data_IF_045150831418
#
_entry.id   IF_045150831418
#
_cell.length_a   1.000
_cell.length_b   1.000
_cell.length_c   1.000
_cell.angle_alpha   90.00
_cell.angle_beta   90.00
_cell.angle_gamma   90.00
#
_symmetry.space_group_name_H-M   'P 1'
#
loop_
_entity.id
_entity.type
_entity.pdbx_description
1 polymer ?
#
# COMPACT_ATOMS: atom_id res chain seq x y z
N UNK A 1 -8.59 -7.84 -5.14
CA UNK A 1 -8.20 -8.70 -3.48
C UNK A 1 -8.39 -7.16 -2.75
N UNK A 2 -8.29 -7.51 -1.31
CA UNK A 2 -9.04 -6.03 -0.57
C UNK A 2 -8.15 -6.63 0.73
N UNK A 3 -8.09 -5.26 1.36
CA UNK A 3 -6.80 -5.41 2.18
C UNK A 3 -7.12 -6.15 3.31
N UNK A 4 -7.75 -6.31 4.12
CA UNK A 4 -8.18 -7.45 5.21
C UNK A 4 -7.95 -9.00 4.39
N UNK A 5 -8.15 -9.36 3.31
CA UNK A 5 -8.27 -10.55 2.50
C UNK A 5 -6.63 -10.73 2.51
N UNK A 6 -6.07 -9.60 2.12
CA UNK A 6 -4.26 -9.22 1.87
C UNK A 6 -3.52 -9.58 3.01
N UNK A 7 -3.81 -8.54 4.62
CA UNK A 7 -3.24 -9.04 5.41
C UNK A 7 -3.67 -10.48 5.92
N UNK A 8 -4.94 -11.31 6.24
CA UNK A 8 -4.76 -12.32 6.39
C UNK A 8 -4.02 -13.35 5.37
N UNK A 9 -3.92 -13.48 4.25
CA UNK A 9 -3.34 -14.32 3.82
C UNK A 9 -1.48 -13.37 3.76
N UNK A 10 -0.86 -12.80 4.40
CA UNK A 10 0.22 -12.30 4.65
C UNK A 10 0.62 -13.05 6.17
N UNK A 11 -0.26 -12.92 6.99
CA UNK A 11 -0.66 -13.27 8.32
C UNK A 11 -0.30 -15.21 8.36
N UNK A 12 -1.06 -15.55 7.70
CA UNK A 12 -1.14 -16.96 7.57
C UNK A 12 0.23 -17.14 6.54
N UNK A 13 0.47 -16.74 6.09
CA UNK A 13 2.18 -17.80 4.92
C UNK A 13 3.27 -17.28 6.47
N UNK A 14 3.19 -16.24 7.29
CA UNK A 14 4.05 -16.52 8.05
C UNK A 14 3.68 -16.81 9.63
N UNK A 15 2.68 -18.08 9.44
CA UNK A 15 2.01 -19.16 10.43
C UNK A 15 1.67 -18.27 11.40
N UNK A 16 1.04 -16.99 11.81
CA UNK A 16 0.54 -16.25 12.60
C UNK A 16 -0.59 -16.78 13.02
N UNK A 17 -1.16 -16.74 14.28
CA UNK A 17 -2.85 -16.54 14.83
C UNK A 17 -3.18 -15.14 14.39
N UNK A 18 -4.06 -14.75 14.53
CA UNK A 18 -4.70 -13.64 15.06
C UNK A 18 -4.14 -13.06 16.53
N UNK A 19 -4.62 -13.78 17.28
CA UNK A 19 -3.60 -13.13 18.89
C UNK A 19 -2.11 -12.79 18.55
N UNK A 20 -1.35 -13.85 17.69
CA UNK A 20 0.16 -14.05 17.54
C UNK A 20 0.47 -12.54 16.86
N UNK A 21 -0.37 -12.29 15.80
CA UNK A 21 -0.11 -10.86 15.19
C UNK A 21 -0.47 -9.16 15.87
N UNK A 22 -1.65 -9.81 16.74
CA UNK A 22 -2.31 -8.25 17.03
C UNK A 22 -1.08 -8.50 18.89
N UNK A 23 -0.64 -9.22 18.77
CA UNK A 23 0.47 -9.07 20.16
C UNK A 23 1.48 -8.68 19.50
N UNK A 24 2.35 -9.17 18.83
CA UNK A 24 3.08 -8.26 17.63
C UNK A 24 3.24 -6.79 17.52
N UNK A 25 1.80 -6.64 17.30
CA UNK A 25 1.97 -5.24 16.44
C UNK A 25 0.98 -4.34 17.86
N UNK A 26 1.04 -4.74 18.60
CA UNK A 26 0.37 -3.92 20.25
C UNK A 26 -0.97 -3.88 20.32
N UNK A 27 -2.01 -4.07 19.74
CA UNK A 27 -3.29 -4.01 19.55
C UNK A 27 -4.20 -5.31 19.90
N UNK A 28 -5.43 -5.34 20.39
CA UNK A 28 -6.37 -6.51 20.14
C UNK A 28 -6.39 -7.25 19.41
N UNK A 29 -6.81 -9.07 19.45
CA UNK A 29 -7.35 -9.66 18.48
C UNK A 29 -8.53 -9.95 17.90
N UNK A 30 -9.43 -8.78 18.48
CA UNK A 30 -10.34 -8.30 17.73
C UNK A 30 -10.28 -6.92 17.17
N UNK A 31 -9.01 -6.10 17.08
CA UNK A 31 -9.18 -5.15 16.30
C UNK A 31 -8.69 -5.89 14.87
N UNK A 32 -7.66 -7.07 14.93
CA UNK A 32 -6.82 -7.82 14.31
C UNK A 32 -8.04 -8.46 12.94
N UNK A 33 -9.16 -9.29 13.91
CA UNK A 33 -10.42 -9.87 13.15
C UNK A 33 -10.93 -8.86 12.73
N UNK A 34 -11.80 -7.46 13.35
CA UNK A 34 -12.18 -6.87 12.53
C UNK A 34 -11.75 -6.23 10.99
N UNK A 35 -10.42 -5.98 10.88
CA UNK A 35 -9.57 -5.21 10.46
C UNK A 35 -9.49 -6.68 9.06
N UNK A 36 -9.17 -7.54 9.50
CA UNK A 36 -9.11 -9.02 8.12
C UNK A 36 -10.85 -9.23 7.76
N UNK A 37 -11.72 -8.96 8.51
CA UNK A 37 -13.11 -9.24 8.03
C UNK A 37 -14.12 -7.80 7.21
N UNK A 38 -12.78 -6.61 7.03
CA UNK A 38 -13.50 -5.62 6.72
C UNK A 38 -14.98 -4.66 7.64
N UNK A 39 -14.23 -5.01 8.56
CA UNK A 39 -15.50 -4.51 9.78
C UNK A 39 -14.87 -3.69 10.81
N UNK A 40 -14.46 -2.39 10.13
CA UNK A 40 -13.79 -1.59 10.59
C UNK A 40 -15.02 -0.55 10.61
N UNK A 41 -16.00 0.02 11.24
CA UNK A 41 -17.08 0.89 11.01
C UNK A 41 -17.02 1.89 9.75
N UNK A 42 -18.12 1.72 8.74
CA UNK A 42 -18.17 2.40 7.52
C UNK A 42 -16.80 3.33 7.15
N UNK A 43 -16.16 2.37 6.20
CA UNK A 43 -15.07 2.85 5.22
C UNK A 43 -14.02 3.53 5.54
N UNK A 44 -13.81 2.99 7.21
CA UNK A 44 -11.90 3.25 7.85
C UNK A 44 -11.04 2.08 7.33
N UNK A 45 -10.31 2.40 6.79
CA UNK A 45 -8.78 1.57 6.48
C UNK A 45 -8.42 2.36 7.85
N UNK A 46 -7.56 1.23 8.53
CA UNK A 46 -6.01 0.83 9.36
C UNK A 46 -5.10 2.38 9.10
N UNK A 47 -4.82 2.70 10.29
CA UNK A 47 -3.92 4.05 10.26
C UNK A 47 -2.53 3.58 9.43
N UNK A 48 -2.06 5.28 8.53
CA UNK A 48 -0.69 4.58 8.09
C UNK A 48 0.66 3.57 9.02
N UNK A 49 0.37 3.96 10.70
CA UNK A 49 0.73 3.34 11.19
C UNK A 49 1.17 2.24 11.95
N UNK A 50 -0.42 1.75 11.51
CA UNK A 50 -0.83 0.36 12.00
C UNK A 50 0.06 -0.40 10.57
N UNK A 51 -0.02 0.36 9.41
CA UNK A 51 0.16 -0.80 7.77
C UNK A 51 1.69 -0.69 8.01
N UNK A 52 2.47 0.57 8.30
CA UNK A 52 3.91 0.63 8.15
C UNK A 52 4.18 -0.60 8.94
N UNK A 53 3.89 -0.69 10.47
CA UNK A 53 4.53 -1.92 11.41
C UNK A 53 3.91 -3.23 10.70
N UNK A 54 2.56 -3.40 10.24
CA UNK A 54 1.91 -4.27 9.89
C UNK A 54 2.87 -5.12 8.57
N UNK A 55 3.39 -4.36 7.69
CA UNK A 55 4.26 -4.38 6.66
C UNK A 55 5.63 -4.88 7.54
N UNK A 56 6.77 -4.24 8.61
CA UNK A 56 7.66 -4.88 8.64
C UNK A 56 7.61 -6.27 9.55
N UNK A 57 6.12 -6.73 10.31
CA UNK A 57 6.02 -7.76 10.82
C UNK A 57 6.27 -8.76 9.93
N UNK A 58 4.94 -8.18 8.95
CA UNK A 58 4.52 -9.91 7.82
C UNK A 58 5.70 -9.86 6.79
N UNK A 59 6.92 -8.92 6.87
CA UNK A 59 7.44 -8.87 5.53
C UNK A 59 6.81 -8.91 4.16
N UNK A 60 6.18 -8.09 3.95
CA UNK A 60 5.18 -7.48 3.33
C UNK A 60 5.74 -6.15 1.96
N UNK A 61 5.51 -6.15 1.42
CA UNK A 61 5.13 -4.84 0.53
C UNK A 61 4.48 -3.62 1.33
N UNK A 62 5.08 -2.56 1.49
CA UNK A 62 4.21 -1.49 2.28
C UNK A 62 3.28 -0.46 1.10
N UNK A 63 3.68 -0.47 0.47
CA UNK A 63 3.26 0.69 -0.89
C UNK A 63 1.61 -0.44 -1.39
N UNK A 64 1.93 -1.60 -1.62
CA UNK A 64 0.90 -2.28 -1.74
C UNK A 64 -0.34 -2.48 -0.50
N UNK A 65 0.34 -2.49 0.23
CA UNK A 65 -0.90 -1.94 1.94
C UNK A 65 -1.34 -1.26 1.93
N UNK A 66 -0.68 0.45 1.59
CA UNK A 66 -1.10 1.09 1.46
C UNK A 66 -2.63 1.59 0.51
N UNK A 67 -2.09 1.28 -0.46
CA UNK A 67 -3.14 1.51 -1.85
C UNK A 67 -3.69 0.85 -1.74
N UNK A 68 -3.84 -0.32 -1.11
CA UNK A 68 -5.19 -1.49 -1.13
C UNK A 68 -6.01 -0.97 0.04
N UNK A 69 -5.65 -0.23 1.25
CA UNK A 69 -6.19 1.04 1.91
C UNK A 69 -6.80 2.20 1.68
N UNK A 70 -6.69 2.80 0.51
CA UNK A 70 -6.84 3.70 0.43
C UNK A 70 -5.98 4.77 0.41
N UNK A 71 -4.95 4.61 0.38
CA UNK A 71 -3.80 5.66 1.22
C UNK A 71 -2.71 5.41 -0.07
N UNK A 72 -2.30 6.48 -0.39
CA UNK A 72 -1.35 6.98 -1.36
C UNK A 72 0.32 7.09 -0.95
N UNK A 73 1.03 6.20 -0.93
CA UNK A 73 2.35 6.59 -0.95
C UNK A 73 2.79 7.68 -0.53
N UNK A 74 3.84 8.08 0.38
CA UNK A 74 4.29 9.30 0.49
C UNK A 74 5.25 9.61 -0.56
N UNK A 75 5.94 8.73 -1.21
CA UNK A 75 6.81 9.19 -2.26
C UNK A 75 6.01 9.39 -3.34
N UNK A 76 5.08 8.58 -3.66
CA UNK A 76 3.76 8.89 -4.60
C UNK A 76 3.00 10.62 -4.70
N UNK A 77 2.89 10.54 -3.36
CA UNK A 77 2.38 11.87 -2.51
C UNK A 77 2.59 13.25 -3.64
N UNK A 78 4.65 13.04 -2.72
CA UNK A 78 5.56 14.32 -2.96
C UNK A 78 5.59 14.03 -3.88
N UNK A 79 5.80 13.17 -5.42
CA UNK A 79 6.44 13.07 -6.91
C UNK A 79 4.92 14.24 -7.67
N UNK A 80 3.42 13.89 -6.61
CA UNK A 80 2.42 14.37 -7.40
C UNK A 80 2.74 15.89 -6.94
N UNK A 81 2.36 16.00 -6.03
CA UNK A 81 2.78 17.46 -5.25
C UNK A 81 3.73 18.34 -6.86
N UNK A 82 4.85 17.83 -6.53
CA UNK A 82 6.37 18.41 -7.43
C UNK A 82 5.86 18.74 -9.13
N UNK A 83 5.11 17.43 -9.85
CA UNK A 83 5.01 17.84 -10.98
C UNK A 83 3.26 17.23 -11.50
N UNK A 84 2.27 18.37 -10.86
CA UNK A 84 0.58 18.32 -10.74
C UNK A 84 0.22 18.10 -12.20
N UNK A 85 0.96 19.02 -12.72
CA UNK A 85 0.39 18.89 -14.53
C UNK A 85 0.16 17.90 -15.04
N UNK A 86 1.57 16.72 -14.76
CA UNK A 86 1.60 15.42 -15.42
C UNK A 86 0.88 14.91 -15.22
N UNK A 87 0.83 14.27 -13.54
CA UNK A 87 -0.39 13.12 -13.07
C UNK A 87 -2.24 14.16 -13.19
N UNK A 88 -1.64 15.15 -13.74
CA UNK A 88 -3.47 15.74 -14.35
C UNK A 88 -3.46 15.37 -15.17
N UNK A 89 -2.69 15.42 -16.60
CA UNK A 89 -2.57 14.56 -17.87
C UNK A 89 -3.10 13.15 -17.62
N UNK A 90 -2.31 12.64 -16.76
CA UNK A 90 -2.03 11.26 -16.68
C UNK A 90 -3.29 10.48 -15.98
N UNK A 91 -4.18 11.27 -15.17
CA UNK A 91 -5.18 10.52 -14.45
C UNK A 91 -6.44 11.08 -15.43
N UNK A 92 -6.31 11.57 -16.41
CA UNK A 92 -7.06 12.36 -17.42
C UNK A 92 -7.44 10.69 -18.96
N UNK A 93 -6.32 10.12 -18.81
CA UNK A 93 -5.91 9.39 -20.14
C UNK A 93 -6.91 8.09 -19.87
N UNK A 94 -7.25 7.02 -20.60
CA UNK A 94 -7.56 5.72 -20.99
C UNK A 94 -6.62 4.53 -20.24
N UNK A 95 -7.01 3.50 -19.90
CA UNK A 95 -5.98 2.14 -19.58
C UNK A 95 -5.53 1.65 -20.87
N UNK A 96 -5.58 1.66 -21.50
CA UNK A 96 -4.72 1.57 -23.09
C UNK A 96 -3.94 2.52 -22.90
N UNK A 97 -3.87 3.58 -23.04
CA UNK A 97 -2.73 4.98 -23.19
C UNK A 97 -1.83 4.70 -21.93
N UNK A 98 -2.31 4.57 -20.81
CA UNK A 98 -1.56 3.87 -19.91
C UNK A 98 -0.48 3.00 -19.94
N UNK A 99 -1.20 2.14 -20.30
CA UNK A 99 -0.47 0.68 -20.64
C UNK A 99 0.57 0.73 -21.49
N UNK A 100 0.24 1.69 -23.02
CA UNK A 100 1.66 1.85 -23.59
C UNK A 100 2.49 2.55 -23.15
N UNK A 101 2.32 3.52 -22.22
CA UNK A 101 3.54 4.60 -21.50
C UNK A 101 4.68 3.58 -20.73
N UNK A 102 3.59 2.97 -19.69
CA UNK A 102 4.34 1.72 -19.12
C UNK A 102 4.90 1.32 -19.71
N UNK A 103 4.64 0.50 -20.86
CA UNK A 103 5.64 0.00 -22.00
C UNK A 103 6.81 0.82 -22.08
N UNK A 104 6.65 1.87 -23.24
CA UNK A 104 7.89 2.73 -23.16
C UNK A 104 8.80 3.02 -22.35
N UNK A 105 8.36 3.22 -20.99
CA UNK A 105 9.34 3.96 -19.78
C UNK A 105 9.90 2.40 -19.17
N UNK A 106 9.46 1.24 -19.08
CA UNK A 106 10.52 -0.31 -18.98
C UNK A 106 11.36 -0.16 -19.93
N UNK A 107 10.96 0.04 -21.04
CA UNK A 107 12.27 -0.28 -22.75
C UNK A 107 13.29 0.71 -22.16
N UNK A 108 13.47 1.72 -21.34
CA UNK A 108 14.48 2.65 -21.06
C UNK A 108 15.09 2.88 -19.66
N UNK A 109 16.65 2.33 -19.72
CA UNK A 109 17.15 2.07 -18.28
C UNK A 109 16.97 3.59 -18.05
N UNK A 110 16.26 3.27 -16.40
CA UNK A 110 15.88 3.94 -15.54
C UNK A 110 17.23 4.79 -15.18
N UNK A 111 17.73 6.00 -15.48
CA UNK A 111 18.42 6.89 -14.89
C UNK A 111 18.44 7.12 -13.22
N UNK A 112 18.97 6.54 -12.19
CA UNK A 112 18.32 7.52 -10.45
C UNK A 112 18.80 8.62 -10.63
N UNK A 113 18.00 9.48 -10.51
CA UNK A 113 18.50 11.01 -9.63
C UNK A 113 18.97 10.97 -8.25
N UNK A 114 20.38 10.68 -8.60
CA UNK A 114 21.13 11.01 -7.13
C UNK A 114 20.82 12.23 -6.65
N UNK A 115 20.03 12.07 -5.23
CA UNK A 115 19.80 13.33 -4.96
C UNK A 115 21.38 14.41 -4.54
N UNK A 116 21.06 15.86 -5.12
CA UNK A 116 22.24 16.34 -5.03
C UNK A 116 22.22 17.00 -3.67
N UNK A 117 23.81 16.75 -2.74
CA UNK A 117 23.92 17.56 -1.62
C UNK A 117 23.96 18.90 -2.20
#
# INVERSE_FOLDING_TARGET
MRFGERMRELRAQQGLTQRGLAKSIGVSDTYISKVENENLHFGDFPSETFIHKLADILDADEDELLLLANKVPVAIRQRVRERPEVFRRLAGLDDKTLDRLLTQLEDKPNSPKTPRR
#
